data_IF_606146859225
#
_entry.id   IF_606146859225
#
_cell.length_a   1.000
_cell.length_b   1.000
_cell.length_c   1.000
_cell.angle_alpha   90.00
_cell.angle_beta   90.00
_cell.angle_gamma   90.00
#
_symmetry.space_group_name_H-M   'P 1'
#
loop_
_entity.id
_entity.type
_entity.pdbx_description
1 polymer ?
#
# COMPACT_ATOMS: atom_id res chain seq x y z
N UNK A 1 26.47 4.01 20.55
CA UNK A 1 25.18 3.38 19.62
C UNK A 1 25.73 3.10 18.30
N UNK A 2 25.26 1.54 17.97
CA UNK A 2 25.25 0.96 17.21
C UNK A 2 25.12 1.45 15.46
N UNK A 3 25.50 1.57 14.41
CA UNK A 3 25.83 2.30 13.69
C UNK A 3 24.92 1.25 12.23
N UNK A 4 23.96 1.85 11.18
CA UNK A 4 23.71 1.05 10.12
C UNK A 4 24.29 0.14 10.16
N UNK A 5 25.63 0.37 9.31
CA UNK A 5 27.20 -0.25 8.83
C UNK A 5 27.17 -1.76 9.86
N UNK A 6 27.16 -1.29 10.90
CA UNK A 6 27.48 -2.29 12.07
C UNK A 6 26.32 -3.37 12.50
N UNK A 7 25.01 -2.97 12.02
CA UNK A 7 23.27 -3.77 11.71
C UNK A 7 23.88 -5.05 11.01
N UNK A 8 24.15 -3.97 9.54
CA UNK A 8 24.29 -4.69 8.58
C UNK A 8 25.39 -6.11 8.29
N UNK A 9 26.17 -5.53 8.99
CA UNK A 9 27.26 -7.17 9.43
C UNK A 9 26.40 -8.29 9.97
N UNK A 10 25.39 -7.48 11.04
CA UNK A 10 24.68 -8.63 11.96
C UNK A 10 23.64 -9.60 11.54
N UNK A 11 23.00 -8.84 10.42
CA UNK A 11 22.16 -9.66 9.86
C UNK A 11 21.52 -10.46 8.76
N UNK A 12 20.71 -11.39 8.75
CA UNK A 12 20.18 -11.76 7.51
C UNK A 12 19.15 -10.96 6.53
N UNK A 13 18.27 -10.23 6.85
CA UNK A 13 17.66 -9.11 6.59
C UNK A 13 17.12 -8.02 7.09
N UNK A 14 16.26 -7.01 6.68
CA UNK A 14 16.37 -5.86 7.42
C UNK A 14 14.68 -5.19 7.46
N UNK A 15 14.15 -4.94 8.25
CA UNK A 15 13.35 -4.01 8.58
C UNK A 15 13.45 -2.24 8.30
N UNK A 16 13.37 -1.79 7.31
CA UNK A 16 13.22 -0.25 7.56
C UNK A 16 11.83 -0.06 7.80
N UNK A 17 12.01 0.46 9.30
CA UNK A 17 10.39 1.01 10.23
C UNK A 17 10.53 2.19 10.34
N UNK A 18 11.42 3.37 9.47
CA UNK A 18 10.92 4.89 9.67
C UNK A 18 9.61 5.23 9.54
N UNK A 19 9.08 5.58 10.38
CA UNK A 19 8.09 6.06 10.08
C UNK A 19 8.27 7.74 9.05
N UNK A 20 9.43 7.94 9.03
CA UNK A 20 9.61 9.33 8.12
C UNK A 20 10.26 8.90 6.72
N UNK A 21 9.57 8.56 5.81
CA UNK A 21 9.21 8.53 4.04
C UNK A 21 10.54 9.16 3.55
N UNK A 22 10.86 10.34 4.12
CA UNK A 22 12.35 11.17 3.52
C UNK A 22 13.71 10.74 3.93
N UNK A 23 13.53 9.54 4.45
CA UNK A 23 14.72 8.94 5.25
C UNK A 23 14.97 7.69 4.33
N UNK A 24 13.82 7.01 3.38
CA UNK A 24 13.52 5.54 3.10
C UNK A 24 14.28 5.68 2.16
N UNK A 25 15.30 6.43 0.96
CA UNK A 25 16.05 6.27 0.21
C UNK A 25 17.66 6.24 0.51
N UNK A 26 17.88 7.55 1.46
CA UNK A 26 19.10 6.76 2.00
C UNK A 26 19.53 5.57 2.72
N UNK A 27 18.58 5.52 3.34
CA UNK A 27 18.57 4.09 4.40
C UNK A 27 18.55 2.46 3.55
N UNK A 28 18.15 2.76 2.06
CA UNK A 28 17.84 1.80 1.01
C UNK A 28 18.89 1.68 0.20
N UNK A 29 19.67 2.96 0.01
CA UNK A 29 20.76 3.06 -0.70
C UNK A 29 22.38 2.09 -0.15
N UNK A 30 22.32 2.24 1.43
CA UNK A 30 23.02 1.72 2.53
C UNK A 30 22.74 0.15 2.45
N UNK A 31 21.30 -0.34 2.42
CA UNK A 31 20.74 -1.31 2.88
C UNK A 31 21.00 -2.65 1.46
N UNK A 32 21.05 -1.47 0.21
CA UNK A 32 20.86 -2.22 -1.01
C UNK A 32 22.63 -2.61 -1.23
N UNK A 33 23.01 -1.72 -0.78
CA UNK A 33 24.76 -2.05 -1.35
C UNK A 33 25.32 -3.12 -0.53
N UNK A 34 24.59 -3.40 0.55
CA UNK A 34 25.16 -4.29 1.31
C UNK A 34 24.08 -5.43 1.36
N UNK A 35 23.86 -5.35 -0.14
CA UNK A 35 22.47 -6.80 -0.90
C UNK A 35 21.86 -7.60 0.44
N UNK A 36 21.39 -6.90 1.09
CA UNK A 36 20.71 -7.53 2.18
C UNK A 36 18.81 -7.19 1.77
N UNK A 37 18.39 -8.55 1.70
CA UNK A 37 16.75 -8.63 1.39
C UNK A 37 15.90 -7.81 2.64
N UNK A 38 14.88 -6.68 2.65
CA UNK A 38 14.70 -5.37 3.14
C UNK A 38 13.38 -5.54 2.86
N UNK A 39 12.22 -5.22 3.75
CA UNK A 39 11.16 -4.89 4.25
C UNK A 39 10.84 -3.23 4.23
N UNK A 40 10.63 -2.55 3.38
CA UNK A 40 10.75 -0.93 3.07
C UNK A 40 9.24 -0.83 4.21
N UNK A 41 8.65 -0.15 5.20
CA UNK A 41 7.68 0.48 5.56
C UNK A 41 7.35 1.13 4.54
N UNK A 42 5.51 1.51 4.55
CA UNK A 42 5.09 2.51 3.23
C UNK A 42 4.73 3.65 4.29
N UNK A 43 5.00 4.88 3.80
CA UNK A 43 5.05 4.68 2.00
C UNK A 43 6.59 4.38 1.38
N UNK A 44 6.27 3.88 0.34
CA UNK A 44 7.65 3.60 -0.07
C UNK A 44 9.06 5.11 0.35
N UNK A 45 8.73 6.22 -0.27
CA UNK A 45 9.20 6.98 0.07
C UNK A 45 8.30 8.69 0.22
N UNK A 46 8.36 9.33 0.67
CA UNK A 46 7.77 10.48 0.69
C UNK A 46 7.24 11.52 -0.40
N UNK A 47 7.54 11.04 -1.65
CA UNK A 47 7.76 11.56 -2.46
C UNK A 47 7.57 10.34 -4.09
N UNK A 48 7.18 10.55 -4.79
CA UNK A 48 6.83 9.76 -6.16
C UNK A 48 8.56 9.46 -6.83
N UNK A 49 9.21 10.89 -6.87
CA UNK A 49 10.66 10.23 -7.72
C UNK A 49 11.77 9.60 -6.77
N UNK A 50 11.58 9.44 -5.17
CA UNK A 50 12.08 8.91 -4.74
C UNK A 50 11.96 7.17 -4.31
N UNK A 51 10.50 7.17 -4.50
CA UNK A 51 10.32 6.10 -4.80
C UNK A 51 10.43 5.37 -6.16
N UNK A 52 10.54 5.74 -6.96
CA UNK A 52 11.22 5.77 -8.04
C UNK A 52 12.56 5.39 -8.20
N UNK A 53 13.45 5.79 -7.48
CA UNK A 53 14.60 6.09 -7.35
C UNK A 53 15.19 4.56 -6.54
N UNK A 54 14.09 4.20 -5.26
CA UNK A 54 14.30 3.14 -4.66
C UNK A 54 14.11 1.96 -5.57
N UNK A 55 13.22 1.46 -6.62
CA UNK A 55 12.80 0.51 -6.91
C UNK A 55 13.89 0.61 -8.18
N UNK A 56 14.65 1.52 -9.00
CA UNK A 56 15.54 1.36 -9.65
C UNK A 56 16.50 1.15 -9.31
N UNK A 57 17.44 1.38 -8.31
CA UNK A 57 18.23 1.27 -7.38
C UNK A 57 18.39 -0.37 -7.00
N UNK A 58 17.45 -0.76 -6.23
CA UNK A 58 16.95 -2.00 -5.95
C UNK A 58 17.46 -3.17 -7.49
N UNK A 59 16.78 -2.70 -8.23
CA UNK A 59 16.78 -3.46 -9.70
C UNK A 59 18.51 -3.44 -10.27
N UNK A 60 18.91 -2.56 -9.87
CA UNK A 60 20.07 -2.32 -10.30
C UNK A 60 21.39 -3.20 -9.79
N UNK A 61 20.96 -3.19 -8.41
CA UNK A 61 21.94 -4.18 -7.60
C UNK A 61 21.46 -5.61 -7.09
N UNK A 62 20.37 -5.81 -7.55
CA UNK A 62 19.55 -7.17 -7.36
C UNK A 62 19.28 -7.90 -6.41
N UNK A 63 18.88 -6.42 -5.56
CA UNK A 63 18.71 -7.16 -3.54
C UNK A 63 17.17 -7.04 -3.98
N UNK A 64 17.02 -7.80 -3.38
CA UNK A 64 15.13 -8.77 -2.94
C UNK A 64 15.01 -7.40 -2.16
N UNK A 65 13.54 -7.22 -2.50
CA UNK A 65 12.45 -5.72 -1.55
C UNK A 65 11.18 -5.90 -1.70
N UNK A 66 10.15 -5.55 -0.96
CA UNK A 66 8.97 -4.98 -0.94
C UNK A 66 8.54 -4.17 0.13
N UNK A 67 7.50 -3.63 0.23
CA UNK A 67 6.93 -2.86 0.84
C UNK A 67 4.96 -3.78 0.79
N UNK A 68 4.14 -3.84 1.70
CA UNK A 68 3.32 -3.49 1.79
C UNK A 68 2.71 -2.78 2.66
N UNK A 69 1.62 -2.47 2.88
CA UNK A 69 0.51 -2.64 4.34
C UNK A 69 -0.09 -3.90 4.45
N UNK A 70 -0.36 -4.47 5.65
CA UNK A 70 -0.33 -5.57 6.47
C UNK A 70 -2.38 -5.47 5.84
N UNK A 71 -2.76 -4.64 5.23
CA UNK A 71 -3.84 -4.90 4.79
C UNK A 71 -3.92 -5.86 3.61
N UNK A 72 -3.08 -5.91 2.78
CA UNK A 72 -2.99 -7.29 1.78
C UNK A 72 -2.96 -8.46 2.05
N UNK A 73 -2.61 -8.63 3.35
CA UNK A 73 -2.34 -10.31 3.66
C UNK A 73 -3.26 -10.76 4.78
N UNK A 74 -4.58 -9.73 5.10
CA UNK A 74 -5.78 -9.87 5.71
C UNK A 74 -6.48 -11.32 5.59
N UNK A 75 -7.01 -12.29 6.42
CA UNK A 75 -7.47 -13.58 6.13
C UNK A 75 -8.68 -13.14 5.12
N UNK A 76 -9.23 -12.16 5.57
CA UNK A 76 -11.23 -12.11 5.18
C UNK A 76 -11.07 -11.22 3.52
N UNK A 77 -9.72 -10.45 3.42
CA UNK A 77 -9.34 -10.17 1.72
C UNK A 77 -8.85 -11.74 1.52
N UNK A 78 -8.24 -12.25 1.39
CA UNK A 78 -8.25 -13.62 0.75
C UNK A 78 -9.09 -14.56 1.06
N UNK A 79 -10.11 -14.71 1.52
CA UNK A 79 -11.28 -15.38 1.73
C UNK A 79 -12.30 -14.79 0.19
N UNK A 80 -12.55 -13.53 0.11
CA UNK A 80 -13.36 -12.60 -0.23
C UNK A 80 -12.68 -13.03 -1.80
N UNK A 81 -11.28 -12.94 -2.28
CA UNK A 81 -10.54 -12.82 -3.16
C UNK A 81 -10.72 -14.77 -3.86
N UNK A 82 -11.24 -15.35 -2.90
CA UNK A 82 -10.96 -16.87 -3.11
C UNK A 82 -12.43 -17.46 -3.64
N UNK A 83 -13.47 -16.26 -3.06
CA UNK A 83 -14.79 -16.51 -3.07
C UNK A 83 -15.61 -16.25 -4.64
N UNK A 84 -14.64 -14.89 -5.52
CA UNK A 84 -14.72 -13.78 -6.25
C UNK A 84 -13.90 -15.16 -7.68
N UNK A 85 -13.06 -15.86 -7.22
CA UNK A 85 -12.43 -16.82 -7.85
C UNK A 85 -13.15 -17.58 -9.09
N UNK A 86 -12.95 -16.72 -10.28
CA UNK A 86 -12.98 -17.47 -11.31
C UNK A 86 -14.65 -16.27 -12.38
N UNK A 87 -14.94 -15.26 -11.38
CA UNK A 87 -15.52 -14.08 -12.16
C UNK A 87 -14.36 -13.10 -12.87
N UNK A 88 -15.10 -12.53 -13.49
CA UNK A 88 -14.96 -11.14 -13.76
C UNK A 88 -15.13 -9.87 -12.76
N UNK A 89 -13.71 -9.41 -12.16
CA UNK A 89 -13.88 -8.24 -11.46
C UNK A 89 -14.22 -7.05 -12.75
N UNK A 90 -15.21 -6.03 -12.54
CA UNK A 90 -16.10 -5.46 -12.94
C UNK A 90 -15.89 -3.90 -12.65
N UNK A 91 -15.36 -3.94 -10.94
CA UNK A 91 -15.42 -2.94 -10.14
C UNK A 91 -14.89 -3.06 -8.77
N UNK A 92 -14.43 -2.19 -8.22
CA UNK A 92 -14.32 -1.83 -6.63
C UNK A 92 -14.63 -0.74 -6.02
N UNK A 93 -15.08 -0.72 -4.70
CA UNK A 93 -15.11 0.53 -4.22
C UNK A 93 -14.25 -0.04 -2.54
N UNK A 94 -13.03 0.64 -2.50
CA UNK A 94 -12.56 0.54 -1.13
C UNK A 94 -12.71 1.39 0.05
N UNK A 95 -12.97 1.46 1.46
CA UNK A 95 -12.43 2.92 2.16
C UNK A 95 -11.29 2.45 3.08
N UNK A 96 -11.32 3.51 3.36
CA UNK A 96 -9.92 3.56 4.24
C UNK A 96 -9.68 5.06 5.37
N UNK A 97 -8.88 4.83 6.15
CA UNK A 97 -8.70 5.57 6.77
C UNK A 97 -7.60 6.97 6.19
N UNK A 98 -8.11 8.18 6.61
CA UNK A 98 -7.42 9.32 5.75
C UNK A 98 -6.46 10.32 6.87
N UNK A 99 -5.50 10.36 6.32
CA UNK A 99 -4.65 11.26 7.39
C UNK A 99 -3.73 11.70 6.51
N UNK A 100 -3.13 13.20 6.70
CA UNK A 100 -2.13 13.37 6.53
C UNK A 100 -0.81 13.85 7.13
N UNK A 101 0.38 12.83 6.01
CA UNK A 101 1.93 13.09 7.19
C UNK A 101 2.39 14.13 6.65
N UNK A 102 3.29 15.22 7.98
CA UNK A 102 4.09 16.46 7.52
C UNK A 102 5.14 15.89 6.67
N UNK A 103 5.29 17.09 5.44
CA UNK A 103 6.61 16.44 4.41
C UNK A 103 6.31 15.03 3.11
N UNK A 104 4.91 14.27 3.86
CA UNK A 104 4.33 13.44 2.55
C UNK A 104 3.47 13.85 1.90
N UNK A 105 3.12 13.08 0.61
CA UNK A 105 2.19 12.86 -0.62
C UNK A 105 0.67 12.69 0.24
N UNK A 106 -0.19 13.65 0.44
CA UNK A 106 -1.30 13.26 1.26
C UNK A 106 -1.90 11.80 0.93
N UNK A 107 -2.58 11.42 0.10
CA UNK A 107 -3.19 9.86 -0.28
C UNK A 107 -1.70 8.62 0.25
N UNK A 108 -0.63 8.53 -0.25
CA UNK A 108 0.77 8.21 -0.06
C UNK A 108 0.56 7.70 1.47
N UNK A 109 0.54 8.75 2.07
CA UNK A 109 0.63 8.81 3.98
C UNK A 109 -0.14 7.83 4.50
N UNK A 110 -1.37 7.48 4.19
CA UNK A 110 -2.47 6.63 5.11
C UNK A 110 -3.50 6.35 3.83
N UNK A 111 -3.99 6.71 3.18
CA UNK A 111 -4.81 6.48 2.35
C UNK A 111 -4.32 5.24 1.26
N UNK A 112 -3.11 5.42 1.39
CA UNK A 112 -2.33 3.77 0.95
C UNK A 112 -2.60 2.46 1.37
N UNK A 113 -2.89 2.25 2.25
CA UNK A 113 -4.24 1.14 3.06
C UNK A 113 -4.76 0.52 2.12
N UNK A 114 -5.91 1.96 2.07
CA UNK A 114 -7.08 1.36 1.02
C UNK A 114 -6.74 1.32 -0.39
N UNK A 115 -6.00 2.11 -0.79
CA UNK A 115 -5.39 1.84 -2.08
C UNK A 115 -4.67 0.97 -2.39
N UNK A 116 -4.12 -0.01 -1.79
CA UNK A 116 -3.77 -1.12 -1.87
C UNK A 116 -3.86 -2.42 -1.63
N UNK A 117 -5.10 -2.32 -0.58
CA UNK A 117 -6.35 -2.89 -0.94
C UNK A 117 -7.01 -2.97 -2.30
N UNK A 118 -7.90 -1.88 -2.72
CA UNK A 118 -8.18 -1.43 -4.08
C UNK A 118 -7.32 -2.32 -5.05
N UNK A 119 -5.86 -1.97 -5.04
CA UNK A 119 -4.95 -2.66 -6.51
C UNK A 119 -5.66 -3.81 -6.48
N UNK A 120 -5.08 -4.61 -5.08
CA UNK A 120 -4.73 -6.32 -4.68
C UNK A 120 -6.34 -6.60 -5.50
N UNK A 121 -7.38 -6.12 -5.54
CA UNK A 121 -8.00 -6.32 -6.11
C UNK A 121 -8.45 -6.27 -8.01
N UNK A 122 -8.64 -5.09 -8.45
CA UNK A 122 -8.52 -4.19 -9.51
C UNK A 122 -7.24 -4.90 -9.75
N UNK A 123 -5.96 -5.07 -9.94
CA UNK A 123 -5.11 -5.42 -10.76
C UNK A 123 -4.00 -3.92 -10.89
N UNK A 124 -2.64 -3.92 -11.43
CA UNK A 124 -1.87 -2.76 -11.85
C UNK A 124 -2.64 -2.32 -13.20
N UNK A 125 -2.64 -0.85 -13.61
CA UNK A 125 -3.37 -0.03 -14.80
C UNK A 125 -3.95 0.42 -15.44
N UNK A 126 -4.29 1.13 -13.60
CA UNK A 126 -5.02 2.87 -13.73
C UNK A 126 -4.59 3.60 -14.74
N UNK A 127 -5.43 4.17 -15.54
CA UNK A 127 -4.91 4.85 -16.31
C UNK A 127 -5.39 6.98 -16.26
N UNK A 128 -6.40 6.85 -15.48
CA UNK A 128 -6.82 8.13 -15.15
C UNK A 128 -6.99 8.20 -13.48
N UNK A 129 -6.94 9.05 -12.73
CA UNK A 129 -7.11 9.17 -11.59
C UNK A 129 -8.02 10.89 -11.41
N UNK A 130 -9.34 10.41 -10.41
CA UNK A 130 -9.73 12.29 -9.92
C UNK A 130 -9.92 12.18 -8.47
N UNK A 131 -9.91 12.90 -8.05
CA UNK A 131 -9.50 12.81 -6.60
C UNK A 131 -10.45 14.22 -6.73
N UNK A 132 -11.92 14.02 -5.16
CA UNK A 132 -12.53 15.05 -4.70
C UNK A 132 -12.53 15.61 -3.63
N UNK A 133 -12.13 16.75 -2.77
CA UNK A 133 -11.92 16.82 -1.30
C UNK A 133 -12.64 17.29 -0.58
N UNK A 134 -12.99 16.56 0.67
CA UNK A 134 -14.55 17.08 1.34
C UNK A 134 -14.07 16.94 2.63
N UNK A 135 -14.65 18.06 3.34
CA UNK A 135 -14.35 18.35 5.00
C UNK A 135 -14.46 16.52 5.50
N UNK A 136 -15.45 15.59 5.51
CA UNK A 136 -15.27 14.49 5.68
C UNK A 136 -14.32 13.26 5.51
N UNK A 137 -13.79 14.43 4.29
CA UNK A 137 -12.61 13.26 3.80
C UNK A 137 -12.84 12.98 2.09
N UNK A 138 -12.06 12.46 1.57
CA UNK A 138 -12.09 12.16 0.19
C UNK A 138 -12.71 11.04 -0.73
N UNK A 139 -12.77 11.61 -1.94
CA UNK A 139 -13.18 10.22 -3.32
C UNK A 139 -12.79 10.85 -4.30
N UNK A 140 -11.84 9.13 -4.52
CA UNK A 140 -11.08 9.11 -5.44
C UNK A 140 -10.85 7.90 -6.22
N UNK A 141 -11.53 8.64 -7.49
CA UNK A 141 -11.78 6.81 -8.70
C UNK A 141 -10.51 7.64 -9.27
N UNK A 142 -10.66 5.89 -9.83
CA UNK A 142 -9.83 5.63 -11.35
C UNK A 142 -10.46 4.78 -12.41
N UNK A 143 -10.08 5.06 -13.50
CA UNK A 143 -10.42 4.39 -14.69
C UNK A 143 -9.42 3.61 -15.22
N UNK A 144 -9.35 1.80 -15.32
CA UNK A 144 -8.44 1.14 -15.66
C UNK A 144 -8.33 0.95 -17.21
N UNK A 145 -7.65 0.57 -18.07
CA UNK A 145 -7.03 0.53 -19.32
C UNK A 145 -8.20 -0.35 -19.86
N UNK A 146 -9.29 -1.44 -19.14
CA UNK A 146 -10.53 -1.95 -19.52
C UNK A 146 -11.66 -1.94 -19.68
N UNK A 147 -12.04 -0.66 -18.99
CA UNK A 147 -12.72 0.22 -18.78
C UNK A 147 -13.39 -0.05 -17.55
N UNK A 148 -12.77 -0.43 -16.24
CA UNK A 148 -13.56 -0.79 -14.93
C UNK A 148 -13.21 0.11 -14.19
N UNK A 149 -13.60 0.55 -13.39
CA UNK A 149 -13.58 1.75 -12.28
C UNK A 149 -13.75 1.14 -10.90
N UNK A 150 -12.38 2.10 -10.54
CA UNK A 150 -12.21 1.95 -9.45
C UNK A 150 -12.35 2.89 -8.24
N UNK A 151 -13.14 2.93 -7.11
CA UNK A 151 -13.16 3.86 -6.29
C UNK A 151 -12.30 3.79 -5.13
N UNK A 152 -11.90 4.55 -4.31
CA UNK A 152 -11.05 4.85 -2.66
C UNK A 152 -12.36 6.00 -2.21
N UNK A 153 -12.64 5.85 -1.60
CA UNK A 153 -13.33 6.74 0.16
C UNK A 153 -12.63 6.60 1.10
N UNK A 154 -11.72 7.68 1.20
CA UNK A 154 -11.08 8.22 2.67
C UNK A 154 -12.02 8.98 3.31
N UNK A 155 -11.65 8.00 4.74
CA UNK A 155 -12.50 8.85 5.81
C UNK A 155 -11.58 9.73 6.70
N UNK A 156 -11.63 10.70 7.06
CA UNK A 156 -11.23 12.04 7.80
C UNK A 156 -11.16 11.10 9.04
N UNK A 157 -9.75 11.18 9.44
CA UNK A 157 -9.73 10.71 10.72
C UNK A 157 -9.94 11.29 12.10
N UNK A 158 -10.02 12.76 11.89
CA UNK A 158 -10.67 13.50 13.11
C UNK A 158 -12.01 13.57 13.00
N UNK A 159 -12.93 13.48 12.06
CA UNK A 159 -13.87 13.93 11.33
C UNK A 159 -15.16 12.83 11.61
N UNK A 160 -14.85 11.68 11.97
CA UNK A 160 -15.54 10.62 12.19
C UNK A 160 -15.30 9.59 12.30
N UNK A 161 -15.78 8.10 12.59
CA UNK A 161 -15.44 6.79 12.54
C UNK A 161 -14.77 6.57 11.24
N UNK A 162 -13.58 5.27 11.38
CA UNK A 162 -12.19 5.37 11.05
C UNK A 162 -12.51 3.48 10.09
N UNK A 163 -11.45 3.57 9.77
CA UNK A 163 -11.64 1.61 9.41
C UNK A 163 -11.17 1.21 7.80
N UNK A 164 -11.08 0.04 7.63
CA UNK A 164 -11.04 -0.38 6.16
C UNK A 164 -11.95 -1.54 5.75
N UNK A 165 -11.81 -1.55 4.47
CA UNK A 165 -12.65 -2.78 4.18
C UNK A 165 -12.94 -2.10 2.23
N UNK A 166 -13.81 -3.01 1.76
CA UNK A 166 -14.29 -2.60 0.10
C UNK A 166 -15.40 -3.25 -0.20
N UNK A 167 -16.08 -3.46 -1.23
CA UNK A 167 -16.91 -3.79 -1.71
C UNK A 167 -16.43 -3.82 -3.46
N UNK A 168 -16.16 -5.42 -3.70
CA UNK A 168 -16.16 -5.39 -5.23
C UNK A 168 -17.64 -6.04 -5.86
N UNK A 169 -17.25 -5.81 -7.39
CA UNK A 169 -18.40 -6.05 -8.04
C UNK A 169 -17.93 -7.07 -9.36
N UNK A 170 -17.93 -8.14 -8.96
CA UNK A 170 -18.10 -9.38 -9.93
C UNK A 170 -18.99 -9.40 -11.12
N UNK A 171 -18.77 -10.53 -11.72
CA UNK A 171 -19.50 -10.70 -13.36
C UNK A 171 -21.08 -11.40 -12.66
N UNK A 172 -20.92 -12.24 -11.30
CA UNK A 172 -21.95 -12.98 -11.17
C UNK A 172 -22.22 -13.11 -9.72
N UNK A 173 -20.71 -11.75 -8.86
CA UNK A 173 -21.90 -11.68 -7.25
C UNK A 173 -21.22 -10.15 -6.90
N UNK A 174 -21.52 -9.73 -6.04
CA UNK A 174 -20.91 -8.74 -5.15
C UNK A 174 -20.87 -8.66 -3.80
N UNK A 175 -19.28 -9.10 -3.10
CA UNK A 175 -19.07 -9.53 -2.20
C UNK A 175 -18.22 -7.62 -1.41
N UNK A 176 -18.80 -7.96 -0.22
CA UNK A 176 -18.24 -7.11 0.98
C UNK A 176 -17.67 -7.24 2.01
N UNK A 177 -16.47 -6.48 2.08
CA UNK A 177 -15.65 -6.62 3.28
C UNK A 177 -15.04 -5.82 4.20
N UNK A 178 -15.21 -5.94 5.83
CA UNK A 178 -14.66 -4.80 7.00
C UNK A 178 -12.84 -5.56 7.00
N UNK A 179 -12.26 -5.04 6.85
CA UNK A 179 -10.28 -5.14 7.56
C UNK A 179 -10.08 -4.79 8.77
N UNK A 180 -9.98 -6.20 9.25
CA UNK A 180 -9.68 -5.76 10.82
C UNK A 180 -8.33 -5.11 11.26
N UNK A 181 -7.33 -4.99 9.77
CA UNK A 181 -5.99 -4.78 9.89
C UNK A 181 -4.92 -5.43 10.92
N UNK A 182 -4.53 -6.07 11.05
CA UNK A 182 -3.87 -7.40 12.05
C UNK A 182 -2.55 -7.80 10.97
N UNK A 183 -1.54 -7.38 11.78
CA UNK A 183 -0.19 -7.41 11.77
C UNK A 183 0.31 -9.82 11.41
N UNK A 184 -0.19 -10.35 12.10
CA UNK A 184 -0.02 -12.14 12.11
C UNK A 184 0.46 -12.10 11.04
N UNK A 185 -0.96 -12.23 10.23
CA UNK A 185 -1.35 -12.77 8.64
C UNK A 185 -0.05 -11.93 7.72
N UNK A 186 0.33 -10.88 7.54
CA UNK A 186 1.87 -10.18 7.24
C UNK A 186 2.97 -10.78 7.09
N UNK A 187 3.27 -11.35 8.58
CA UNK A 187 4.56 -11.54 9.20
C UNK A 187 4.65 -13.40 8.87
N UNK A 188 3.74 -14.11 8.39
CA UNK A 188 3.87 -15.18 7.35
C UNK A 188 4.42 -15.83 6.01
N UNK A 189 4.98 -14.14 5.61
CA UNK A 189 5.20 -14.37 3.93
C UNK A 189 6.73 -14.26 3.94
#
# INVERSE_FOLDING_TARGET
TATVDELLQQCDAVILGSVDGRQHLGLAEQIFAAGKPVFVDKPLAHDLADAVRIALLARRLGTQWFTASALRFQVALRELQQELRGEQILGCEAFGTLRAGLGHLQLAWYGIHGLEVLYSVMGTGCREVRRVQAASGDVTTGIWGDGRVGVFRGLAYERQAVGWGLTVFGSQSICQVRLPAEYPPLLRE
#
